data_IF_056775349142
#
_entry.id   IF_056775349142
#
_cell.length_a   1.000
_cell.length_b   1.000
_cell.length_c   1.000
_cell.angle_alpha   90.00
_cell.angle_beta   90.00
_cell.angle_gamma   90.00
#
_symmetry.space_group_name_H-M   'P 1'
#
loop_
_entity.id
_entity.type
_entity.pdbx_description
1 polymer ?
#
# COMPACT_ATOMS: atom_id res chain seq x y z
N UNK A 1 -15.81 -1.46 9.81
CA UNK A 1 -14.97 -2.07 9.80
C UNK A 1 -13.95 -0.02 10.03
N UNK A 2 -12.94 0.03 10.51
CA UNK A 2 -12.09 0.78 10.89
C UNK A 2 -10.55 0.58 10.24
N UNK A 3 -10.41 1.12 9.28
CA UNK A 3 -9.31 0.83 8.53
C UNK A 3 -8.05 2.08 8.18
N UNK A 4 -7.30 1.83 7.80
CA UNK A 4 -6.10 2.73 7.72
C UNK A 4 -5.54 2.46 6.28
N UNK A 5 -5.79 3.40 5.26
CA UNK A 5 -5.29 3.62 3.81
C UNK A 5 -3.97 3.33 3.47
N UNK A 6 -3.57 4.00 4.06
CA UNK A 6 -1.98 4.96 3.78
C UNK A 6 -0.93 4.27 5.25
N UNK A 7 -0.39 3.42 4.53
CA UNK A 7 0.62 2.69 5.71
C UNK A 7 2.21 2.64 5.49
N UNK A 8 3.39 3.04 5.50
CA UNK A 8 4.33 2.60 5.33
C UNK A 8 5.36 1.58 6.64
N UNK A 9 6.14 0.77 5.95
CA UNK A 9 6.79 -0.16 6.90
C UNK A 9 8.60 -0.26 6.53
N UNK A 10 9.15 -0.39 7.54
CA UNK A 10 10.75 0.03 6.75
C UNK A 10 11.42 -1.09 6.18
N UNK A 11 10.53 -2.21 6.30
CA UNK A 11 10.44 -3.29 4.89
C UNK A 11 11.36 -2.66 3.28
N UNK A 12 10.19 -1.90 3.55
CA UNK A 12 9.94 -1.52 2.15
C UNK A 12 10.07 0.02 1.95
N UNK A 13 9.98 1.24 3.09
CA UNK A 13 9.87 2.20 2.27
C UNK A 13 10.72 2.78 3.75
N UNK A 14 11.47 4.20 3.34
CA UNK A 14 13.08 4.49 3.86
C UNK A 14 12.17 5.30 4.68
N UNK A 15 11.14 6.30 4.97
CA UNK A 15 10.32 6.86 5.46
C UNK A 15 9.85 6.20 6.72
N UNK A 16 9.97 4.97 6.71
CA UNK A 16 9.34 4.36 8.07
C UNK A 16 10.28 3.63 9.20
N UNK A 17 9.84 4.07 10.56
CA UNK A 17 10.84 3.37 11.27
C UNK A 17 10.73 1.85 12.12
N UNK A 18 9.36 1.93 12.43
CA UNK A 18 8.26 0.55 12.50
C UNK A 18 8.15 0.14 11.30
N UNK A 19 8.41 -1.83 11.73
CA UNK A 19 8.55 -3.14 10.55
C UNK A 19 6.82 -3.33 10.33
N UNK A 20 6.54 -4.33 10.02
CA UNK A 20 5.17 -4.43 9.93
C UNK A 20 4.14 -5.17 10.82
N UNK A 21 4.80 -5.93 11.21
CA UNK A 21 4.29 -6.74 12.62
C UNK A 21 4.06 -5.43 13.62
N UNK A 22 5.03 -4.49 14.13
CA UNK A 22 4.85 -3.54 15.14
C UNK A 22 3.51 -2.64 14.70
N UNK A 23 3.42 -2.27 13.63
CA UNK A 23 2.22 -1.26 13.14
C UNK A 23 1.29 -2.40 13.12
N UNK A 24 0.96 -3.45 12.52
CA UNK A 24 -0.52 -4.10 12.40
C UNK A 24 -0.63 -4.87 14.12
N UNK A 25 0.28 -4.69 15.38
CA UNK A 25 0.31 -4.75 16.73
C UNK A 25 -0.69 -3.74 17.29
N UNK A 26 -0.37 -2.75 16.70
CA UNK A 26 -0.67 -1.05 17.15
C UNK A 26 -1.85 -1.14 16.44
N UNK A 27 -1.89 -1.01 15.46
CA UNK A 27 -3.59 -0.93 14.62
C UNK A 27 -4.00 -1.18 15.19
N UNK A 28 -4.08 -3.20 15.74
CA UNK A 28 -5.17 -3.62 16.73
C UNK A 28 -5.25 -2.79 18.12
N UNK A 29 -4.58 -3.07 18.58
CA UNK A 29 -4.64 -2.09 19.72
C UNK A 29 -5.14 -0.85 20.29
N UNK A 30 -5.65 -0.35 18.93
CA UNK A 30 -5.84 0.94 18.41
C UNK A 30 -7.25 1.08 17.93
N UNK A 31 -7.78 -0.86 17.74
CA UNK A 31 -9.03 -0.68 17.47
C UNK A 31 -9.40 -0.46 15.54
N UNK A 32 -8.45 -0.21 15.24
CA UNK A 32 -8.95 -0.84 13.49
C UNK A 32 -8.77 -2.53 13.51
N UNK A 33 -9.41 -2.52 12.58
CA UNK A 33 -9.80 -4.15 11.83
C UNK A 33 -8.95 -4.20 10.58
N UNK A 34 -8.44 -3.02 10.05
CA UNK A 34 -7.43 -3.64 9.06
C UNK A 34 -6.66 -2.27 8.56
N UNK A 35 -5.54 -2.73 7.80
CA UNK A 35 -4.50 -1.65 7.33
C UNK A 35 -4.32 -1.89 5.50
N UNK A 36 -3.77 -1.40 5.20
CA UNK A 36 -3.11 -1.09 3.85
C UNK A 36 -1.88 -0.57 3.83
N UNK A 37 -0.70 -1.83 3.41
CA UNK A 37 0.81 -0.75 2.94
C UNK A 37 0.69 -1.08 1.99
N UNK A 38 1.52 0.27 1.50
CA UNK A 38 1.61 1.51 0.67
C UNK A 38 2.82 1.85 0.60
N UNK A 39 3.71 0.67 0.89
CA UNK A 39 5.27 1.75 0.78
C UNK A 39 5.53 1.96 -0.65
N UNK A 40 6.53 3.53 -0.84
CA UNK A 40 7.16 3.86 -1.71
C UNK A 40 7.60 2.75 -2.72
N UNK A 41 7.38 3.68 -4.14
CA UNK A 41 7.47 2.57 -5.31
C UNK A 41 7.53 0.96 -5.12
N UNK A 42 7.29 -0.05 -3.98
CA UNK A 42 7.57 -0.68 -3.72
C UNK A 42 6.08 -1.36 -3.07
N UNK A 43 5.55 -3.25 -3.82
CA UNK A 43 4.61 -3.81 -3.27
C UNK A 43 4.60 -4.60 -2.56
N UNK A 44 4.06 -5.05 -1.60
CA UNK A 44 4.01 -5.83 -0.24
C UNK A 44 4.17 -7.07 -1.19
N UNK A 45 4.84 -8.14 -1.34
CA UNK A 45 4.67 -9.90 -1.89
C UNK A 45 3.32 -10.34 -1.63
N UNK A 46 2.76 -10.85 -2.35
CA UNK A 46 1.61 -11.89 -1.90
C UNK A 46 1.16 -12.82 -0.98
N UNK A 47 3.28 -13.51 -1.07
CA UNK A 47 2.92 -14.74 0.03
C UNK A 47 3.11 -13.79 1.50
N UNK A 48 3.79 -12.48 1.26
CA UNK A 48 3.70 -11.97 2.68
C UNK A 48 2.35 -11.57 3.20
N UNK A 49 1.82 -10.74 2.26
CA UNK A 49 0.42 -10.34 2.75
C UNK A 49 -0.52 -11.99 2.98
N UNK A 50 -0.25 -12.71 2.17
CA UNK A 50 -0.56 -14.05 3.16
C UNK A 50 -0.43 -14.71 4.46
N UNK A 51 0.54 -14.42 4.36
CA UNK A 51 1.42 -14.77 6.04
C UNK A 51 0.69 -13.59 6.93
N UNK A 52 0.89 -12.50 6.76
CA UNK A 52 0.13 -11.42 7.68
C UNK A 52 -1.31 -11.59 7.92
N UNK A 53 -1.81 -12.09 7.17
CA UNK A 53 -3.39 -11.94 7.57
C UNK A 53 -3.79 -13.25 8.02
N UNK A 54 -2.77 -14.54 7.50
CA UNK A 54 -3.19 -16.11 8.43
C UNK A 54 -2.50 -15.64 9.93
N UNK A 55 -1.50 -14.81 10.08
CA UNK A 55 -1.41 -14.59 11.43
C UNK A 55 -1.94 -13.73 12.80
N UNK A 56 -2.45 -12.44 11.72
CA UNK A 56 -3.01 -11.39 12.65
C UNK A 56 -4.61 -11.08 12.21
N UNK A 57 -5.25 -12.44 11.92
CA UNK A 57 -6.92 -12.77 12.16
C UNK A 57 -7.43 -12.99 13.22
N UNK A 58 -8.44 -11.92 13.59
CA UNK A 58 -9.30 -11.62 12.14
C UNK A 58 -8.90 -10.06 11.46
N UNK A 59 -7.91 -9.54 12.16
CA UNK A 59 -7.44 -8.27 11.17
C UNK A 59 -6.61 -8.74 9.76
N UNK A 60 -7.31 -7.56 8.90
CA UNK A 60 -7.10 -7.50 7.84
C UNK A 60 -6.00 -6.70 7.21
N UNK A 61 -5.06 -7.09 6.74
CA UNK A 61 -3.57 -6.34 6.11
C UNK A 61 -4.00 -6.75 4.14
N UNK A 62 -4.15 -5.30 3.67
CA UNK A 62 -4.07 -5.24 2.56
C UNK A 62 -2.87 -4.88 1.63
N UNK A 63 -2.58 -5.44 0.51
CA UNK A 63 -1.67 -4.28 -0.01
C UNK A 63 -2.18 -3.41 -1.42
N UNK A 64 -1.22 -2.04 -1.15
CA UNK A 64 -0.78 -1.44 -2.16
C UNK A 64 0.23 -0.52 -2.60
N UNK A 65 0.35 0.65 -3.42
CA UNK A 65 1.59 0.67 -3.26
C UNK A 65 1.48 2.67 -3.54
N UNK A 66 2.48 3.13 -3.00
CA UNK A 66 2.47 4.89 -3.02
C UNK A 66 3.55 5.19 -3.91
N UNK A 67 3.00 5.54 -4.98
CA UNK A 67 3.88 6.17 -6.54
C UNK A 67 4.01 7.84 -6.59
N UNK A 68 5.28 8.16 -6.16
CA UNK A 68 6.22 9.49 -6.62
C UNK A 68 5.86 9.35 -8.61
N UNK A 69 4.95 10.40 -8.79
CA UNK A 69 4.86 10.76 -10.36
C UNK A 69 6.33 11.31 -10.52
N UNK A 70 6.08 11.43 -11.97
CA UNK A 70 7.17 12.21 -12.29
C UNK A 70 7.20 14.07 -12.42
N UNK A 71 5.66 14.22 -12.44
CA UNK A 71 5.49 15.68 -11.81
C UNK A 71 5.74 15.98 -10.45
N UNK A 72 6.24 15.16 -9.32
CA UNK A 72 6.43 14.73 -7.75
C UNK A 72 5.35 14.57 -7.09
N UNK A 73 4.48 14.57 -8.05
CA UNK A 73 2.40 14.58 -6.66
C UNK A 73 2.77 12.72 -6.16
N UNK A 74 2.34 12.38 -4.86
CA UNK A 74 1.77 11.41 -4.66
C UNK A 74 0.79 10.68 -4.76
N UNK A 75 1.01 9.22 -5.68
CA UNK A 75 -0.36 8.54 -5.89
C UNK A 75 -0.49 7.32 -5.10
N UNK A 76 -1.90 6.88 -4.16
CA UNK A 76 -2.02 5.98 -3.86
C UNK A 76 -2.85 4.91 -4.68
N UNK A 77 -1.98 3.97 -4.67
CA UNK A 77 -2.95 2.60 -6.09
C UNK A 77 -3.30 2.07 -5.12
N UNK A 78 -4.75 1.17 -5.06
CA UNK A 78 -5.13 0.30 -4.25
C UNK A 78 -6.07 -0.56 -5.10
N UNK A 79 -6.06 -1.92 -4.99
CA UNK A 79 -6.58 -3.15 -5.80
C UNK A 79 -6.12 -3.56 -7.04
N UNK A 80 -4.67 -2.90 -7.23
CA UNK A 80 -3.83 -3.52 -8.10
C UNK A 80 -2.13 -4.21 -7.78
N UNK A 81 -2.18 -5.57 -8.10
CA UNK A 81 -1.09 -5.95 -7.59
C UNK A 81 -0.36 -7.22 -9.14
N UNK A 82 0.20 -5.90 -9.78
CA UNK A 82 0.91 -5.92 -10.75
C UNK A 82 2.72 -5.23 -10.47
N UNK A 83 3.65 -6.19 -10.84
CA UNK A 83 4.74 -5.42 -10.22
C UNK A 83 5.36 -4.53 -11.80
N UNK A 84 4.57 -4.24 -12.73
CA UNK A 84 4.59 -3.14 -13.73
C UNK A 84 4.78 -1.88 -13.07
N UNK A 85 3.94 -1.58 -12.21
CA UNK A 85 3.75 -0.47 -11.10
C UNK A 85 5.29 -0.38 -10.62
N UNK A 86 6.41 -1.17 -10.24
CA UNK A 86 7.49 -1.38 -9.58
C UNK A 86 8.58 -0.70 -11.01
N UNK A 87 8.28 -0.79 -12.30
CA UNK A 87 9.04 -1.51 -13.26
C UNK A 87 9.59 0.11 -13.77
N UNK A 88 8.91 1.04 -13.85
CA UNK A 88 8.96 2.28 -14.49
C UNK A 88 7.97 3.75 -13.80
N UNK A 89 9.13 4.35 -14.14
CA UNK A 89 8.14 5.77 -13.75
C UNK A 89 7.40 6.30 -14.33
N UNK A 90 5.97 6.76 -13.10
CA UNK A 90 4.56 7.17 -13.93
C UNK A 90 4.63 8.63 -14.34
N UNK A 91 3.90 9.10 -15.33
CA UNK A 91 3.04 10.35 -15.21
C UNK A 91 1.50 9.88 -14.89
N UNK A 92 0.73 10.78 -14.37
CA UNK A 92 -0.64 10.94 -14.14
C UNK A 92 -1.17 10.04 -15.34
N UNK A 93 -1.68 10.32 -16.47
CA UNK A 93 -2.21 9.61 -17.35
C UNK A 93 -2.49 8.05 -17.43
N UNK A 94 -0.58 7.78 -17.99
CA UNK A 94 -0.16 6.50 -18.05
C UNK A 94 -0.77 5.92 -16.83
N UNK A 95 -0.47 6.24 -15.46
CA UNK A 95 -0.94 5.36 -14.32
C UNK A 95 -2.44 4.80 -14.47
N UNK A 96 -2.75 6.40 -14.24
CA UNK A 96 -4.79 6.02 -13.84
C UNK A 96 -4.73 5.21 -15.25
N UNK A 97 -4.90 5.31 -16.57
CA UNK A 97 -4.98 4.07 -17.65
C UNK A 97 -4.92 2.75 -17.27
N UNK A 98 -3.91 2.57 -16.96
CA UNK A 98 -3.26 1.22 -16.12
C UNK A 98 -3.54 0.85 -15.10
N UNK A 99 -4.45 1.86 -14.00
CA UNK A 99 -4.81 1.94 -13.12
C UNK A 99 -6.20 0.91 -13.41
N UNK A 100 -6.64 1.90 -13.98
CA UNK A 100 -8.41 1.58 -14.61
C UNK A 100 -8.65 0.66 -15.47
N UNK A 101 -7.88 -0.15 -15.94
CA UNK A 101 -7.89 -0.93 -16.80
C UNK A 101 -8.36 -2.33 -16.13
N UNK A 102 -7.66 -2.65 -14.93
CA UNK A 102 -7.63 -3.38 -13.58
C UNK A 102 -8.33 -3.60 -12.99
N UNK A 103 -9.53 -2.23 -12.69
CA UNK A 103 -10.38 -1.94 -11.75
C UNK A 103 -9.99 -1.87 -10.65
N UNK A 104 -8.28 -1.12 -10.50
CA UNK A 104 -7.94 -0.66 -9.46
C UNK A 104 -8.58 0.90 -8.95
N UNK A 105 -8.13 0.84 -7.55
CA UNK A 105 -8.64 2.24 -7.00
C UNK A 105 -7.44 3.48 -7.35
N UNK A 106 -7.26 4.90 -7.64
CA UNK A 106 -6.54 5.87 -7.04
C UNK A 106 -6.53 7.23 -6.46
N UNK A 107 -6.06 7.27 -5.64
CA UNK A 107 -6.05 8.70 -5.04
C UNK A 107 -4.64 9.40 -5.19
N UNK A 108 -5.20 11.01 -5.02
CA UNK A 108 -3.56 11.57 -4.20
C UNK A 108 -3.81 12.27 -3.18
N UNK A 109 -2.54 11.83 -2.50
CA UNK A 109 -1.80 11.49 -1.20
C UNK A 109 -1.65 13.03 -1.23
N UNK A 110 -1.96 13.01 0.46
CA UNK A 110 -1.83 14.70 1.15
C UNK A 110 -1.63 15.60 0.59
N UNK A 111 -2.61 15.68 -0.46
CA UNK A 111 -2.39 17.87 -0.93
C UNK A 111 -2.88 18.79 0.01
#
# INVERSE_FOLDING_TARGET
MKIDLHVHAKERSDCAIDGEEEIIRAAIAYGLGGLAFTDHQRLVPPERLAELNRRYAPFRVFGGIEITLLDGEDMLVLGVHDRELEARDWNYQDLFGFVREQNGFLALAHP
#
